data_IF_841969506187
#
_entry.id   IF_841969506187
#
_cell.length_a   1.000
_cell.length_b   1.000
_cell.length_c   1.000
_cell.angle_alpha   90.00
_cell.angle_beta   90.00
_cell.angle_gamma   90.00
#
_symmetry.space_group_name_H-M   'P 1'
#
loop_
_entity.id
_entity.type
_entity.pdbx_description
1 polymer ?
#
# COMPACT_ATOMS: atom_id res chain seq x y z
N UNK A 1 8.27 0.19 -1.16
CA UNK A 1 7.66 -0.76 -1.72
C UNK A 1 8.17 -2.21 -0.73
N UNK A 2 6.91 -3.05 -0.25
CA UNK A 2 7.93 -4.08 1.22
C UNK A 2 6.86 -5.44 0.42
N UNK A 3 7.60 -6.01 0.32
CA UNK A 3 6.93 -7.45 -0.67
C UNK A 3 7.00 -8.70 0.22
N UNK A 4 6.52 -9.52 0.35
CA UNK A 4 6.86 -10.74 1.29
C UNK A 4 7.18 -11.71 -0.09
N UNK A 5 8.02 -13.06 0.76
CA UNK A 5 7.91 -14.33 0.02
C UNK A 5 7.28 -14.99 -0.56
N UNK A 6 7.25 -15.74 -1.36
CA UNK A 6 5.84 -16.19 -1.89
C UNK A 6 5.39 -17.08 -1.36
N UNK A 7 6.12 -18.14 -0.58
CA UNK A 7 5.38 -18.85 0.84
C UNK A 7 4.70 -18.14 1.51
N UNK A 8 4.77 -17.11 2.19
CA UNK A 8 4.26 -16.54 2.91
C UNK A 8 2.95 -15.81 2.58
N UNK A 9 3.14 -15.51 0.98
CA UNK A 9 1.83 -14.85 0.33
C UNK A 9 1.25 -16.38 -0.10
N UNK A 10 1.41 -17.37 -0.30
CA UNK A 10 0.38 -18.48 0.12
C UNK A 10 -0.37 -18.91 1.53
N UNK A 11 -0.10 -18.76 2.51
CA UNK A 11 -0.26 -18.18 3.97
C UNK A 11 -1.07 -17.51 3.81
N UNK A 12 -0.95 -16.19 3.31
CA UNK A 12 -2.01 -14.99 3.26
C UNK A 12 -2.72 -14.98 2.54
N UNK A 13 -2.82 -16.01 1.46
CA UNK A 13 -3.73 -16.06 0.69
C UNK A 13 -5.69 -16.90 1.34
N UNK A 14 -4.97 -17.90 2.36
CA UNK A 14 -5.78 -18.55 3.27
C UNK A 14 -6.19 -17.57 4.73
N UNK A 15 -5.84 -16.72 4.93
CA UNK A 15 -5.49 -15.55 6.03
C UNK A 15 -5.56 -14.63 5.51
N UNK A 16 -6.33 -13.94 4.53
CA UNK A 16 -6.02 -12.86 3.79
C UNK A 16 -6.13 -11.52 5.07
N UNK A 17 -7.33 -11.68 5.95
CA UNK A 17 -7.82 -10.56 7.36
C UNK A 17 -6.07 -11.03 8.12
N UNK A 18 -5.91 -12.26 8.42
CA UNK A 18 -4.95 -12.04 9.88
C UNK A 18 -3.58 -11.34 9.24
N UNK A 19 -3.12 -11.73 7.83
CA UNK A 19 -1.87 -11.51 7.68
C UNK A 19 -1.76 -10.47 6.45
N UNK A 20 -2.87 -9.85 6.32
CA UNK A 20 -2.41 -8.20 5.31
C UNK A 20 -2.83 -7.39 6.85
N UNK A 21 -2.96 -7.74 7.96
CA UNK A 21 -2.93 -7.15 9.12
C UNK A 21 -1.56 -6.82 9.67
N UNK A 22 -1.30 -7.66 9.90
CA UNK A 22 0.14 -8.35 10.10
C UNK A 22 1.69 -7.50 9.36
N UNK A 23 1.27 -7.59 7.96
CA UNK A 23 1.80 -7.14 6.78
C UNK A 23 2.00 -5.82 6.71
N UNK A 24 0.67 -4.75 7.04
CA UNK A 24 0.58 -3.42 7.58
C UNK A 24 1.55 -3.11 8.95
N UNK A 25 1.32 -4.15 9.88
CA UNK A 25 1.92 -3.44 11.27
C UNK A 25 3.15 -3.58 11.15
N UNK A 26 3.89 -4.97 10.32
CA UNK A 26 5.34 -4.73 10.40
C UNK A 26 5.79 -3.80 9.32
N UNK A 27 4.83 -3.35 8.35
CA UNK A 27 5.44 -2.20 7.60
C UNK A 27 5.82 -0.68 8.47
N UNK A 28 4.50 -0.84 8.77
CA UNK A 28 4.35 0.77 9.71
C UNK A 28 5.42 0.69 10.54
N UNK A 29 5.78 -0.60 11.73
CA UNK A 29 6.79 -0.55 12.79
C UNK A 29 7.97 -0.51 12.43
N UNK A 30 8.48 -1.16 11.35
CA UNK A 30 9.54 -1.01 10.70
C UNK A 30 10.36 0.75 10.34
N UNK A 31 9.06 1.28 9.55
CA UNK A 31 9.14 2.77 8.93
C UNK A 31 9.43 3.33 10.07
N UNK A 32 8.15 3.21 11.10
CA UNK A 32 8.86 4.12 12.46
C UNK A 32 10.12 4.16 13.20
N UNK A 33 10.22 2.99 13.47
CA UNK A 33 11.23 2.32 14.19
C UNK A 33 12.64 2.89 13.60
N UNK A 34 12.72 3.00 12.34
CA UNK A 34 14.26 3.24 11.70
C UNK A 34 14.25 4.36 11.27
N UNK A 35 12.69 4.95 10.85
CA UNK A 35 12.81 6.74 11.34
C UNK A 35 13.28 7.22 12.19
N UNK A 36 12.79 6.87 13.34
CA UNK A 36 13.06 7.26 14.57
C UNK A 36 14.45 7.23 15.40
N UNK A 37 15.31 6.67 14.62
CA UNK A 37 16.42 6.34 15.01
C UNK A 37 17.33 7.72 14.61
N UNK A 38 17.87 8.23 15.09
CA UNK A 38 19.16 9.29 14.99
C UNK A 38 20.07 9.14 14.11
N UNK A 39 20.59 7.85 14.17
CA UNK A 39 21.62 7.74 13.32
C UNK A 39 21.05 7.44 11.78
N UNK A 40 19.48 7.46 11.73
CA UNK A 40 19.37 7.46 10.46
C UNK A 40 18.06 9.05 10.14
N UNK A 41 17.30 8.91 10.38
CA UNK A 41 16.42 10.25 10.76
C UNK A 41 15.98 11.43 11.51
N UNK A 42 15.85 10.58 12.95
CA UNK A 42 16.06 11.06 14.13
C UNK A 42 14.67 11.89 14.42
N UNK A 43 13.23 11.91 13.92
CA UNK A 43 12.27 12.00 13.81
C UNK A 43 10.81 11.01 13.44
N UNK A 44 9.89 11.61 14.17
CA UNK A 44 8.78 10.68 13.75
C UNK A 44 8.08 11.11 12.05
N UNK A 45 8.32 10.24 11.29
CA UNK A 45 7.45 10.43 9.83
C UNK A 45 5.70 9.89 9.87
N UNK A 46 5.05 10.95 9.02
CA UNK A 46 3.89 10.21 8.47
C UNK A 46 3.76 9.49 6.83
N UNK A 47 3.12 8.95 6.91
CA UNK A 47 3.33 7.66 5.64
C UNK A 47 2.18 7.79 5.02
N UNK A 48 1.44 7.29 3.78
CA UNK A 48 0.66 6.41 3.34
C UNK A 48 0.84 5.23 3.20
N UNK A 49 0.13 3.95 3.66
CA UNK A 49 0.20 2.96 3.04
C UNK A 49 -1.05 2.18 1.95
N UNK A 50 -0.47 1.50 1.23
CA UNK A 50 -1.90 1.47 0.16
C UNK A 50 -1.55 -0.38 0.07
N UNK A 51 -2.22 -1.46 0.32
CA UNK A 51 -1.75 -2.77 -0.06
C UNK A 51 -2.12 -3.33 -1.36
N UNK A 52 -1.47 -3.71 -2.36
CA UNK A 52 -1.78 -4.22 -3.67
C UNK A 52 -1.50 -6.13 -3.20
N UNK A 53 -2.78 -6.76 -3.59
CA UNK A 53 -2.10 -7.86 -3.76
C UNK A 53 -2.14 -8.47 -5.18
N UNK A 54 -1.55 -8.40 -6.18
CA UNK A 54 -1.40 -8.72 -7.68
C UNK A 54 -0.46 -7.97 -8.40
N UNK A 55 0.08 -9.35 -9.34
CA UNK A 55 1.17 -9.08 -10.10
C UNK A 55 0.94 -8.34 -11.59
N UNK A 56 1.31 -8.16 -12.18
CA UNK A 56 0.86 -7.80 -13.78
C UNK A 56 0.40 -8.94 -14.34
N UNK A 57 0.96 -10.31 -14.26
CA UNK A 57 -0.12 -11.16 -14.60
C UNK A 57 -1.28 -12.06 -13.84
N UNK A 58 -2.14 -10.80 -12.91
CA UNK A 58 -2.97 -11.10 -11.71
C UNK A 58 -2.65 -12.66 -11.16
N UNK A 59 -1.41 -13.01 -10.89
CA UNK A 59 -1.03 -13.42 -9.79
C UNK A 59 -1.09 -13.28 -8.38
N UNK A 60 -1.91 -14.38 -7.09
CA UNK A 60 -1.15 -13.54 -6.04
C UNK A 60 0.15 -12.92 -5.67
N UNK A 61 -0.39 -12.03 -5.18
CA UNK A 61 1.56 -10.96 -4.79
C UNK A 61 1.16 -9.84 -3.93
N UNK A 62 0.98 -10.23 -2.72
CA UNK A 62 0.62 -9.38 -1.69
C UNK A 62 1.93 -7.86 -1.03
N UNK A 63 1.69 -7.08 -1.33
CA UNK A 63 2.63 -6.01 -0.86
C UNK A 63 2.17 -4.93 -0.23
N UNK A 64 2.76 -3.98 0.00
CA UNK A 64 2.47 -2.66 0.53
C UNK A 64 3.71 -1.33 -0.10
N UNK A 65 2.57 -0.84 -0.44
CA UNK A 65 3.16 0.21 -1.25
C UNK A 65 3.19 1.77 -0.29
N UNK A 66 4.24 2.39 0.16
CA UNK A 66 4.22 3.72 1.13
C UNK A 66 5.17 4.59 0.12
N UNK A 67 4.22 6.09 0.44
CA UNK A 67 4.28 7.26 0.25
C UNK A 67 5.16 8.02 1.32
N UNK A 68 5.93 8.30 1.24
CA UNK A 68 6.26 9.08 2.56
C UNK A 68 6.83 10.33 2.22
N UNK A 69 6.47 11.35 3.20
CA UNK A 69 7.18 12.50 2.86
C UNK A 69 9.05 12.74 3.16
N UNK A 70 9.42 13.64 2.09
CA UNK A 70 11.08 13.89 2.47
C UNK A 70 11.59 14.33 4.10
N UNK A 71 10.84 13.91 5.03
CA UNK A 71 11.01 14.57 6.53
C UNK A 71 10.77 13.87 7.79
N UNK A 72 11.40 13.83 8.48
CA UNK A 72 10.25 13.68 9.72
C UNK A 72 10.42 15.31 10.92
N UNK A 73 8.90 15.23 11.65
CA UNK A 73 8.76 15.88 12.94
C UNK A 73 9.50 15.55 13.95
N UNK A 74 10.36 16.13 14.80
CA UNK A 74 11.10 16.07 16.12
C UNK A 74 10.18 17.34 17.21
N UNK A 75 9.50 16.29 17.79
CA UNK A 75 8.53 16.81 19.09
C UNK A 75 7.77 18.28 18.66
N UNK A 76 6.81 17.66 17.53
CA UNK A 76 6.28 19.00 17.03
C UNK A 76 6.79 20.44 16.89
N UNK A 77 8.19 20.38 17.25
CA UNK A 77 9.01 21.87 17.12
C UNK A 77 9.82 22.11 15.97
N UNK A 78 10.60 20.97 15.58
CA UNK A 78 11.57 21.15 14.76
C UNK A 78 11.12 19.82 12.79
N UNK A 79 11.30 20.45 12.31
CA UNK A 79 11.14 20.04 11.00
C UNK A 79 12.62 19.39 9.96
N UNK A 80 12.83 18.29 10.40
CA UNK A 80 14.38 17.41 9.85
C UNK A 80 14.33 17.50 8.35
N UNK A 81 14.45 17.81 7.45
CA UNK A 81 14.19 17.05 5.91
C UNK A 81 15.38 16.07 5.85
N UNK A 82 15.15 15.34 5.08
CA UNK A 82 15.51 13.90 5.04
C UNK A 82 16.36 14.75 3.66
N UNK A 83 18.15 13.75 3.19
CA UNK A 83 19.21 14.03 2.44
C UNK A 83 17.99 13.98 0.96
N UNK A 84 18.78 14.20 0.15
CA UNK A 84 17.75 14.52 -1.49
C UNK A 84 18.20 13.07 -1.99
N UNK A 85 18.79 12.26 -1.65
CA UNK A 85 19.15 10.89 -2.41
C UNK A 85 19.31 9.74 -1.33
N UNK A 86 18.72 9.49 -0.03
CA UNK A 86 18.94 9.03 1.15
C UNK A 86 17.92 9.47 2.20
N UNK A 87 16.25 8.52 2.10
CA UNK A 87 15.75 8.52 3.41
C UNK A 87 16.16 7.26 4.41
N UNK A 88 16.15 6.11 4.00
CA UNK A 88 16.15 5.32 5.05
C UNK A 88 16.98 3.85 4.70
N UNK A 89 17.71 3.35 5.03
CA UNK A 89 18.60 1.95 4.49
C UNK A 89 17.89 0.98 4.25
N UNK A 90 17.82 0.59 2.89
CA UNK A 90 16.59 -0.59 2.51
C UNK A 90 16.54 -1.53 3.06
N UNK A 91 18.32 -2.01 3.28
CA UNK A 91 18.89 -3.47 3.70
C UNK A 91 18.37 -3.32 5.29
N UNK A 92 18.43 -2.51 6.09
CA UNK A 92 18.01 -2.54 7.73
C UNK A 92 16.60 -2.26 7.50
N UNK A 93 15.76 -2.13 6.53
CA UNK A 93 14.26 -1.70 6.79
C UNK A 93 14.56 -3.22 6.41
N UNK A 94 14.47 -3.99 5.03
CA UNK A 94 14.38 -5.19 4.80
C UNK A 94 14.51 -6.34 6.23
N UNK A 95 15.90 -6.30 6.60
CA UNK A 95 16.12 -6.97 7.79
C UNK A 95 14.95 -6.96 9.06
N UNK A 96 14.61 -5.65 9.21
CA UNK A 96 13.48 -5.30 10.66
C UNK A 96 12.49 -6.21 10.17
N UNK A 97 11.73 -5.61 9.25
CA UNK A 97 10.74 -5.75 8.65
C UNK A 97 10.14 -7.46 8.42
N UNK A 98 11.29 -8.20 7.73
CA UNK A 98 11.10 -10.02 7.65
C UNK A 98 11.39 -9.95 9.25
N UNK A 99 11.95 -9.65 10.34
CA UNK A 99 12.10 -10.23 11.80
C UNK A 99 10.45 -10.10 12.36
N UNK A 100 10.01 -8.24 12.01
CA UNK A 100 8.40 -7.90 12.89
C UNK A 100 7.64 -9.10 11.93
N UNK A 101 7.19 -8.98 11.03
CA UNK A 101 6.60 -9.63 9.95
C UNK A 101 6.86 -11.04 10.53
N UNK A 102 7.56 -11.98 11.14
CA UNK A 102 7.78 -13.15 11.12
C UNK A 102 7.42 -13.59 12.54
N UNK A 103 7.61 -13.02 13.61
CA UNK A 103 7.36 -12.52 15.09
C UNK A 103 5.44 -12.66 15.00
N UNK A 104 4.93 -11.79 14.51
CA UNK A 104 3.92 -11.66 14.05
C UNK A 104 3.31 -12.63 13.75
N UNK A 105 3.58 -12.99 12.80
CA UNK A 105 2.91 -14.18 12.20
C UNK A 105 3.05 -15.83 12.99
N UNK A 106 4.38 -15.91 13.91
CA UNK A 106 4.22 -17.19 14.60
C UNK A 106 3.43 -17.33 15.87
N UNK A 107 3.25 -15.49 16.14
CA UNK A 107 1.93 -15.02 17.54
C UNK A 107 1.07 -15.32 16.63
N UNK A 108 -0.12 -14.99 15.53
CA UNK A 108 -1.14 -15.62 15.26
C UNK A 108 -0.69 -16.73 15.20
N UNK A 109 -0.43 -17.53 14.70
CA UNK A 109 -0.29 -19.43 15.00
C UNK A 109 -0.27 -19.48 16.24
N UNK A 110 0.93 -19.21 17.30
CA UNK A 110 0.42 -19.92 18.61
C UNK A 110 -1.30 -19.62 19.37
N UNK A 111 -1.28 -18.24 18.55
CA UNK A 111 -3.14 -17.62 19.05
C UNK A 111 -4.11 -18.70 18.41
N UNK A 112 -3.72 -19.71 17.48
CA UNK A 112 -5.07 -20.21 16.86
C UNK A 112 -5.67 -19.65 15.70
N UNK A 113 -5.31 -18.22 15.05
CA UNK A 113 -5.71 -17.21 14.63
C UNK A 113 -5.81 -17.49 12.83
N UNK A 114 -4.46 -18.77 12.60
CA UNK A 114 -4.38 -18.84 10.96
C UNK A 114 -5.13 -20.39 11.14
N UNK A 115 -5.20 -20.31 9.70
CA UNK A 115 -6.32 -21.92 9.15
C UNK A 115 -5.44 -21.76 8.00
N UNK A 116 -4.90 -23.20 8.34
CA UNK A 116 -4.53 -24.29 6.46
C UNK A 116 -5.29 -25.02 5.97
N UNK A 117 -5.21 -25.12 4.79
CA UNK A 117 -5.77 -25.95 4.04
C UNK A 117 -4.85 -26.61 2.91
N UNK A 118 -5.85 -27.83 2.08
CA UNK A 118 -5.17 -28.01 1.04
C UNK A 118 -3.45 -28.58 1.22
N UNK A 119 -2.70 -27.70 0.06
CA UNK A 119 -1.01 -28.41 0.25
C UNK A 119 -0.32 -27.90 2.00
N UNK A 120 -1.22 -27.09 2.05
CA UNK A 120 -0.58 -26.20 3.92
C UNK A 120 -1.11 -26.75 5.41
N UNK A 121 -2.09 -27.76 4.65
CA UNK A 121 -2.86 -28.53 6.38
C UNK A 121 -1.98 -28.99 7.46
N UNK A 122 -0.70 -29.49 7.13
CA UNK A 122 0.34 -29.77 7.84
C UNK A 122 0.45 -28.49 8.48
N UNK A 123 0.68 -27.25 8.38
CA UNK A 123 1.17 -26.60 8.93
C UNK A 123 0.18 -25.85 10.68
N UNK A 124 -1.00 -26.51 10.57
CA UNK A 124 -0.97 -26.81 12.36
C UNK A 124 -0.31 -27.12 12.94
N UNK A 125 0.31 -28.04 12.51
CA UNK A 125 1.20 -28.92 13.69
C UNK A 125 2.89 -27.78 13.96
N UNK A 126 2.81 -27.21 15.38
CA UNK A 126 3.43 -26.35 15.61
C UNK A 126 5.19 -26.22 15.17
N UNK A 127 5.51 -27.52 14.99
CA UNK A 127 6.72 -27.83 15.02
C UNK A 127 7.12 -27.54 13.08
N UNK A 128 6.12 -28.10 12.49
CA UNK A 128 6.37 -27.60 11.16
C UNK A 128 6.20 -26.62 10.41
N UNK A 129 5.19 -25.66 11.27
CA UNK A 129 5.63 -24.57 11.30
C UNK A 129 6.54 -23.14 11.49
N UNK A 130 6.88 -23.66 12.50
CA UNK A 130 8.41 -23.08 12.83
C UNK A 130 9.29 -23.69 11.98
N UNK A 131 9.38 -25.18 11.33
CA UNK A 131 10.03 -25.12 9.83
C UNK A 131 9.76 -24.53 9.65
N UNK A 132 8.70 -23.97 9.03
CA UNK A 132 8.53 -23.34 7.62
C UNK A 132 9.19 -21.18 8.28
N UNK A 133 8.77 -21.19 9.51
CA UNK A 133 9.33 -19.63 9.65
C UNK A 133 10.63 -19.73 9.56
N UNK A 134 12.09 -20.40 10.16
CA UNK A 134 13.21 -20.63 9.75
C UNK A 134 13.62 -20.73 8.43
N UNK A 135 12.71 -21.51 7.58
CA UNK A 135 13.41 -21.52 6.19
C UNK A 135 12.86 -19.92 5.73
N UNK A 136 11.82 -19.30 5.45
CA UNK A 136 11.65 -17.99 5.64
C UNK A 136 12.39 -16.91 6.36
N UNK A 137 13.17 -17.08 7.16
CA UNK A 137 13.87 -15.89 8.49
C UNK A 137 15.44 -16.14 7.07
N UNK A 138 15.38 -17.20 6.26
CA UNK A 138 17.08 -17.21 5.46
C UNK A 138 16.76 -16.77 4.40
N UNK A 139 15.56 -16.27 3.45
CA UNK A 139 15.43 -16.04 2.39
C UNK A 139 15.51 -14.22 2.73
N UNK A 140 16.13 -13.77 1.56
CA UNK A 140 15.59 -12.46 1.25
C UNK A 140 14.52 -11.57 0.75
N UNK A 141 14.00 -10.76 1.87
CA UNK A 141 12.91 -10.00 1.66
C UNK A 141 13.05 -8.68 0.90
N UNK A 142 12.38 -8.58 0.19
CA UNK A 142 12.10 -7.24 -0.95
C UNK A 142 11.82 -6.25 -0.26
N UNK A 143 12.53 -5.29 0.10
CA UNK A 143 11.84 -3.88 0.35
C UNK A 143 13.17 -2.92 -0.84
N UNK A 144 11.89 -2.07 -1.46
CA UNK A 144 12.65 -0.99 -2.46
C UNK A 144 11.77 -0.03 -2.38
N UNK A 145 12.67 1.22 -2.26
CA UNK A 145 12.52 2.78 -2.55
C UNK A 145 12.74 3.16 -3.57
N UNK A 146 12.20 4.15 -4.29
CA UNK A 146 12.31 4.98 -5.29
C UNK A 146 12.75 6.21 -4.73
N UNK A 147 13.70 7.13 -5.92
CA UNK A 147 13.87 8.31 -5.44
C UNK A 147 12.75 9.13 -5.28
N UNK A 148 12.84 10.67 -4.63
CA UNK A 148 11.45 11.57 -4.35
C UNK A 148 10.82 11.54 -6.01
N UNK A 149 9.62 11.89 -5.45
CA UNK A 149 8.79 12.56 -6.62
C UNK A 149 9.24 13.71 -7.09
N UNK A 150 9.62 14.26 -8.32
CA UNK A 150 10.19 15.80 -8.65
C UNK A 150 9.42 16.98 -8.65
N UNK A 151 7.74 16.09 -8.47
CA UNK A 151 6.57 17.32 -8.54
C UNK A 151 5.60 16.98 -8.02
N UNK A 152 4.54 17.59 -7.19
CA UNK A 152 3.18 17.41 -6.71
C UNK A 152 2.22 16.35 -7.54
N UNK A 153 2.45 16.99 -8.94
CA UNK A 153 1.44 16.28 -10.40
C UNK A 153 1.99 14.96 -10.36
N UNK A 154 3.56 14.17 -10.13
CA UNK A 154 3.42 13.11 -10.04
C UNK A 154 3.22 12.41 -8.65
N UNK A 155 3.05 12.76 -7.98
CA UNK A 155 3.14 12.20 -6.50
C UNK A 155 1.46 11.96 -6.68
N UNK A 156 0.66 12.78 -7.19
CA UNK A 156 -1.08 12.72 -7.40
C UNK A 156 -1.19 10.95 -8.09
N UNK A 157 -0.24 11.58 -9.40
CA UNK A 157 -0.64 10.73 -10.58
C UNK A 157 0.44 9.51 -10.28
N UNK A 158 0.84 8.86 -9.11
CA UNK A 158 1.62 8.36 -8.81
C UNK A 158 0.09 7.49 -7.98
N UNK A 159 -0.30 8.14 -6.76
CA UNK A 159 -1.50 7.92 -6.18
C UNK A 159 -2.87 7.45 -6.53
N UNK A 160 -2.82 8.35 -7.83
CA UNK A 160 -4.36 7.63 -8.65
C UNK A 160 -4.14 6.56 -8.84
N UNK A 161 -2.68 6.41 -9.48
CA UNK A 161 -2.93 4.64 -9.89
C UNK A 161 -2.72 3.82 -8.77
N UNK A 162 -2.61 4.29 -7.84
CA UNK A 162 -2.39 2.96 -6.83
C UNK A 162 -3.51 2.70 -5.66
N UNK A 163 -4.55 3.95 -5.89
CA UNK A 163 -5.62 3.73 -4.85
C UNK A 163 -6.72 3.33 -5.68
N UNK A 164 -6.79 3.52 -6.91
CA UNK A 164 -8.16 3.65 -7.78
C UNK A 164 -7.84 2.71 -8.65
N UNK A 165 -7.03 1.86 -8.99
CA UNK A 165 -7.17 0.75 -10.25
C UNK A 165 -6.44 -0.64 -8.99
N UNK A 166 -7.52 -1.32 -9.97
CA UNK A 166 -8.19 -2.97 -9.45
C UNK A 166 -6.73 -3.39 -9.91
N UNK A 167 -6.64 -4.49 -9.97
CA UNK A 167 -5.77 -5.77 -10.52
C UNK A 167 -5.60 -5.49 -12.07
N UNK A 168 -6.15 -5.28 -12.94
CA UNK A 168 -5.62 -4.65 -14.24
C UNK A 168 -6.69 -3.27 -14.43
N UNK A 169 -5.64 -2.82 -15.56
CA UNK A 169 -5.65 -1.43 -16.08
C UNK A 169 -6.33 -1.72 -17.20
N UNK A 170 -7.46 -0.78 -17.71
CA UNK A 170 -8.16 -1.09 -19.01
C UNK A 170 -7.37 -0.93 -20.04
N UNK A 171 -6.37 -0.56 -20.06
CA UNK A 171 -5.54 0.20 -21.20
C UNK A 171 -4.49 -1.22 -21.62
N UNK A 172 -4.78 -2.21 -20.66
CA UNK A 172 -3.97 -3.46 -20.42
C UNK A 172 -4.43 -4.40 -21.21
N UNK A 173 -6.13 -4.44 -21.03
CA UNK A 173 -6.80 -5.36 -22.05
C UNK A 173 -6.91 -5.10 -23.77
N UNK A 174 -6.32 -5.83 -24.13
CA UNK A 174 -6.04 -5.97 -25.67
C UNK A 174 -7.58 -6.65 -25.84
N UNK A 175 -8.09 -7.83 -25.96
CA UNK A 175 -9.57 -8.12 -26.37
C UNK A 175 -9.85 -9.11 -25.34
N UNK A 176 -11.42 -9.27 -25.34
CA UNK A 176 -12.25 -10.54 -25.13
C UNK A 176 -13.36 -10.79 -25.35
N UNK A 177 -13.41 -12.35 -25.78
CA UNK A 177 -14.42 -12.77 -26.00
C UNK A 177 -14.62 -13.98 -25.60
N UNK A 178 -15.34 -15.11 -26.24
CA UNK A 178 -15.94 -16.70 -25.66
C UNK A 178 -15.07 -17.45 -24.96
N UNK A 179 -14.19 -17.26 -25.90
CA UNK A 179 -12.85 -18.12 -25.39
C UNK A 179 -11.59 -17.54 -24.71
N UNK A 180 -11.26 -16.19 -25.20
CA UNK A 180 -10.36 -15.60 -24.20
C UNK A 180 -10.49 -14.39 -24.33
N UNK A 181 -9.34 -13.96 -22.72
CA UNK A 181 -9.02 -12.86 -22.45
C UNK A 181 -7.66 -12.81 -22.60
N UNK A 182 -7.37 -11.82 -23.49
CA UNK A 182 -5.71 -11.25 -24.14
C UNK A 182 -5.77 -9.59 -23.28
N UNK A 183 -4.11 -9.85 -22.71
CA UNK A 183 -3.88 -8.82 -21.73
C UNK A 183 -2.61 -8.47 -21.56
N UNK A 184 -1.93 -7.18 -22.40
CA UNK A 184 -0.17 -6.91 -21.84
C UNK A 184 0.05 -7.18 -20.45
N UNK A 185 1.41 -7.85 -20.39
CA UNK A 185 2.19 -7.78 -19.22
C UNK A 185 3.83 -7.65 -19.98
N UNK A 186 4.26 -7.27 -18.73
CA UNK A 186 5.83 -7.44 -18.41
C UNK A 186 6.70 -8.26 -18.23
N UNK A 187 7.97 -9.07 -18.63
CA UNK A 187 8.33 -10.63 -18.51
C UNK A 187 9.68 -9.41 -17.93
N UNK A 188 9.32 -9.85 -16.65
CA UNK A 188 11.10 -8.92 -15.79
C UNK A 188 12.00 -9.95 -15.56
N UNK A 189 11.98 -11.09 -16.05
CA UNK A 189 12.92 -11.97 -16.33
C UNK A 189 13.68 -12.07 -17.46
N UNK A 190 12.53 -11.88 -18.67
CA UNK A 190 13.11 -11.67 -19.83
C UNK A 190 13.53 -9.98 -20.12
N UNK A 191 14.00 -9.11 -19.05
CA UNK A 191 14.29 -7.82 -19.52
C UNK A 191 13.45 -6.91 -19.61
N UNK A 192 12.32 -7.02 -19.20
CA UNK A 192 10.92 -6.54 -18.63
C UNK A 192 10.56 -6.22 -20.20
N UNK A 193 10.15 -6.80 -21.33
CA UNK A 193 9.56 -6.56 -22.13
C UNK A 193 8.16 -6.86 -22.37
N UNK A 194 7.81 -6.00 -23.52
CA UNK A 194 6.09 -6.02 -23.51
C UNK A 194 5.99 -7.45 -23.65
N UNK A 195 4.68 -8.26 -23.42
CA UNK A 195 4.50 -9.48 -23.82
C UNK A 195 2.38 -9.52 -23.40
N UNK A 196 2.14 -10.40 -24.33
CA UNK A 196 0.70 -10.54 -24.21
C UNK A 196 0.53 -11.82 -23.39
N UNK A 197 -0.61 -12.26 -22.63
CA UNK A 197 -0.97 -13.42 -22.41
C UNK A 197 -2.37 -13.42 -22.61
N UNK A 198 -2.76 -14.48 -23.16
CA UNK A 198 -4.57 -15.02 -23.22
C UNK A 198 -5.04 -15.91 -22.42
N UNK A 199 -5.93 -15.69 -21.54
CA UNK A 199 -6.37 -16.68 -20.75
C UNK A 199 -7.91 -17.47 -21.11
N UNK A 200 -8.05 -18.28 -20.26
CA UNK A 200 -9.43 -18.71 -20.71
C UNK A 200 -10.11 -17.59 -19.84
N UNK A 201 -11.46 -17.31 -20.22
CA UNK A 201 -12.67 -16.31 -19.56
C UNK A 201 -12.18 -16.45 -18.05
N UNK A 202 -12.50 -17.87 -17.65
CA UNK A 202 -12.84 -18.23 -16.08
C UNK A 202 -11.51 -17.81 -15.50
N UNK A 203 -10.78 -19.00 -16.24
CA UNK A 203 -9.42 -18.47 -15.29
C UNK A 203 -8.82 -16.67 -15.06
N UNK A 204 -9.25 -15.91 -16.12
CA UNK A 204 -8.87 -14.35 -16.00
C UNK A 204 -10.10 -14.26 -14.60
N UNK A 205 -11.36 -14.23 -14.20
CA UNK A 205 -12.10 -14.22 -13.61
C UNK A 205 -12.07 -14.33 -12.36
N UNK A 206 -10.92 -15.89 -12.30
CA UNK A 206 -10.93 -16.38 -10.69
C UNK A 206 -9.15 -15.34 -10.57
N UNK A 207 -8.42 -15.40 -11.62
CA UNK A 207 -7.38 -14.59 -11.10
C UNK A 207 -7.66 -13.27 -10.78
N UNK A 208 -9.07 -12.39 -11.80
CA UNK A 208 -9.08 -11.45 -11.10
C UNK A 208 -9.51 -11.21 -9.48
N UNK A 209 -10.94 -12.07 -9.26
CA UNK A 209 -11.63 -12.45 -8.29
C UNK A 209 -10.19 -12.79 -6.73
N UNK A 210 -9.49 -13.29 -7.05
CA UNK A 210 -8.80 -13.45 -5.48
C UNK A 210 -8.28 -11.99 -5.27
N UNK A 211 -8.35 -11.14 -6.02
CA UNK A 211 -7.68 -9.81 -5.37
C UNK A 211 -8.57 -9.04 -4.59
N UNK A 212 -10.02 -9.65 -4.35
CA UNK A 212 -10.94 -8.64 -3.53
C UNK A 212 -10.60 -8.91 -2.53
N UNK A 213 -10.34 -7.97 -1.25
CA UNK A 213 -10.59 -7.85 -0.35
C UNK A 213 -11.58 -8.32 0.78
N UNK A 214 -11.27 -8.85 1.82
CA UNK A 214 -12.43 -9.15 2.86
C UNK A 214 -12.80 -8.10 3.44
N UNK A 215 -14.63 -8.25 3.58
CA UNK A 215 -15.22 -6.99 3.67
C UNK A 215 -14.85 -6.31 5.04
N UNK A 216 -14.99 -5.14 5.07
CA UNK A 216 -14.18 -3.78 5.54
C UNK A 216 -12.99 -3.75 6.23
N UNK A 217 -12.33 -4.66 5.23
CA UNK A 217 -10.93 -4.10 5.44
C UNK A 217 -10.03 -3.44 4.49
N UNK A 218 -9.38 -2.61 5.43
CA UNK A 218 -9.08 -1.15 4.90
C UNK A 218 -7.71 -1.56 4.14
N UNK A 219 -7.75 -1.25 2.61
CA UNK A 219 -6.68 -1.34 1.50
C UNK A 219 -5.45 -0.30 2.09
N UNK A 220 -6.40 1.36 2.04
CA UNK A 220 -5.51 2.19 2.35
C UNK A 220 -5.33 2.69 3.61
N UNK A 221 -4.22 2.83 4.26
CA UNK A 221 -3.91 3.62 5.92
C UNK A 221 -3.42 4.52 6.06
N UNK A 222 -3.15 5.27 6.52
CA UNK A 222 -2.49 6.23 7.07
C UNK A 222 -1.82 6.47 8.45
N UNK A 223 -0.34 6.83 8.27
CA UNK A 223 0.43 6.38 9.72
C UNK A 223 1.08 7.84 10.61
N UNK A 224 1.61 7.78 11.53
CA UNK A 224 2.25 9.36 11.78
C UNK A 224 2.03 10.60 12.09
N UNK A 225 1.95 11.39 11.58
CA UNK A 225 2.03 12.84 11.27
C UNK A 225 0.83 12.96 10.60
N UNK A 226 0.42 12.20 9.22
CA UNK A 226 -0.51 11.85 8.42
C UNK A 226 -1.63 10.55 9.00
N UNK A 227 -1.64 10.27 10.49
CA UNK A 227 -2.65 9.41 10.79
C UNK A 227 -4.25 10.23 10.39
N UNK A 228 -4.84 10.00 10.43
CA UNK A 228 -6.44 10.67 10.13
C UNK A 228 -6.88 11.25 11.67
N UNK A 229 -6.69 10.78 12.84
CA UNK A 229 -6.37 11.93 14.16
C UNK A 229 -6.23 13.43 14.60
N UNK A 230 -4.38 12.73 14.15
CA UNK A 230 -3.72 13.71 14.60
C UNK A 230 -3.46 14.84 13.12
N UNK A 231 -3.43 14.19 11.83
CA UNK A 231 -3.15 14.95 10.48
C UNK A 231 -3.53 16.42 10.73
N UNK A 232 -4.19 16.71 10.83
CA UNK A 232 -5.31 18.42 10.90
C UNK A 232 -4.09 18.87 11.04
N UNK A 233 -3.90 18.50 12.66
CA UNK A 233 -2.97 19.77 13.57
C UNK A 233 -1.47 19.32 12.95
N UNK A 234 -1.07 18.33 12.81
CA UNK A 234 0.44 17.94 12.88
C UNK A 234 0.88 18.56 10.85
N UNK A 235 0.20 18.46 10.58
CA UNK A 235 0.15 19.07 8.90
C UNK A 235 0.04 21.07 8.93
N UNK A 236 -0.33 21.28 9.98
CA UNK A 236 -0.22 22.82 10.25
C UNK A 236 0.91 23.17 10.87
N UNK A 237 1.50 23.00 12.00
CA UNK A 237 2.52 22.78 12.81
C UNK A 237 3.53 22.74 11.36
N UNK A 238 3.71 21.22 10.77
CA UNK A 238 4.22 21.09 10.07
C UNK A 238 4.80 22.27 8.88
N UNK A 239 3.56 23.02 8.37
CA UNK A 239 4.03 23.83 6.99
C UNK A 239 4.64 25.29 7.87
N UNK A 240 4.07 25.38 9.11
CA UNK A 240 4.72 26.29 9.73
C UNK A 240 6.08 26.75 10.03
N UNK A 241 6.32 24.97 10.22
CA UNK A 241 8.27 25.19 9.98
C UNK A 241 8.98 25.12 8.75
N UNK A 242 7.75 24.70 8.00
CA UNK A 242 8.61 24.70 6.49
C UNK A 242 8.61 25.86 6.09
N UNK A 243 7.75 26.87 6.51
CA UNK A 243 8.09 28.45 6.22
C UNK A 243 9.00 29.22 6.65
N UNK A 244 8.85 28.99 7.65
CA UNK A 244 9.86 29.58 8.71
C UNK A 244 11.69 29.23 7.93
N UNK A 245 12.08 28.34 7.43
CA UNK A 245 12.77 27.76 7.03
C UNK A 245 13.30 28.61 5.38
N UNK A 246 12.41 28.76 5.04
CA UNK A 246 12.25 29.33 3.35
C UNK A 246 13.44 30.65 3.59
N UNK A 247 14.14 31.28 2.77
CA UNK A 247 15.05 32.79 2.57
C UNK A 247 13.99 32.86 2.00
N UNK A 248 13.77 34.33 2.02
CA UNK A 248 12.64 35.28 1.14
C UNK A 248 12.72 34.91 0.02
N UNK A 249 11.33 34.93 -1.14
CA UNK A 249 11.54 34.47 -1.92
C UNK A 249 12.12 35.46 -3.32
N UNK A 250 13.26 34.89 -3.49
CA UNK A 250 13.37 35.96 -4.87
C UNK A 250 12.76 35.74 -5.91
N UNK A 251 12.04 36.65 -6.54
CA UNK A 251 10.58 37.07 -7.31
C UNK A 251 11.26 35.85 -8.70
N UNK A 252 10.57 34.47 -8.75
CA UNK A 252 9.86 34.10 -9.82
C UNK A 252 8.89 33.66 -10.24
N UNK A 253 8.79 34.29 -11.58
CA UNK A 253 7.55 34.95 -12.56
C UNK A 253 6.53 33.82 -12.23
N UNK A 254 5.34 34.37 -12.21
CA UNK A 254 4.13 33.85 -11.60
C UNK A 254 4.15 32.21 -12.12
N UNK A 255 3.74 31.69 -11.19
CA UNK A 255 3.33 29.64 -11.41
C UNK A 255 1.49 30.50 -11.76
N UNK A 256 1.60 29.82 -12.98
CA UNK A 256 0.20 29.91 -13.15
C UNK A 256 -0.64 28.79 -12.60
N UNK A 257 -1.53 29.12 -11.78
CA UNK A 257 -1.75 27.32 -11.05
C UNK A 257 -3.35 26.99 -11.90
N UNK A 258 -3.09 26.14 -12.51
CA UNK A 258 -3.73 25.32 -13.81
C UNK A 258 -4.79 24.97 -12.64
N UNK A 259 -6.13 25.52 -12.56
CA UNK A 259 -6.92 25.27 -12.05
C UNK A 259 -7.49 23.68 -12.74
N UNK A 260 -6.98 22.73 -11.55
CA UNK A 260 -7.77 21.33 -12.17
C UNK A 260 -9.03 21.73 -12.45
N UNK A 261 -9.49 21.36 -13.92
CA UNK A 261 -11.39 21.20 -14.19
C UNK A 261 -11.77 20.36 -12.96
N UNK A 262 -12.77 21.26 -12.41
CA UNK A 262 -13.53 21.02 -11.60
C UNK A 262 -14.64 20.02 -12.23
N UNK A 263 -14.89 18.76 -11.87
CA UNK A 263 -15.24 17.68 -12.05
C UNK A 263 -16.43 18.25 -11.01
N UNK A 264 -17.74 19.03 -11.55
CA UNK A 264 -18.93 19.24 -11.19
C UNK A 264 -19.75 17.54 -11.48
N UNK A 265 -19.80 16.62 -10.39
CA UNK A 265 -21.19 16.13 -10.23
C UNK A 265 -22.10 16.27 -11.32
N UNK A 266 -22.52 17.00 -10.77
CA UNK A 266 -24.04 17.28 -11.49
C UNK A 266 -24.05 17.33 -13.34
N UNK A 267 -22.90 17.58 -13.99
CA UNK A 267 -22.55 17.60 -15.08
C UNK A 267 -22.35 16.37 -15.73
N UNK A 268 -22.92 16.00 -17.18
CA UNK A 268 -22.51 14.52 -17.67
C UNK A 268 -21.40 15.35 -18.71
N UNK A 269 -20.32 14.67 -18.60
CA UNK A 269 -19.26 14.33 -18.92
C UNK A 269 -19.01 14.36 -20.90
N UNK A 270 -20.25 13.53 -20.83
CA UNK A 270 -20.46 12.95 -22.42
C UNK A 270 -21.27 14.25 -23.09
N UNK A 271 -22.19 14.58 -22.55
CA UNK A 271 -22.82 16.05 -23.14
C UNK A 271 -22.90 17.39 -23.03
N UNK A 272 -22.18 17.39 -21.80
CA UNK A 272 -22.50 18.96 -20.61
C UNK A 272 -23.80 19.35 -20.19
N UNK A 273 -24.90 18.00 -20.18
CA UNK A 273 -26.55 18.19 -19.66
C UNK A 273 -26.56 17.78 -18.06
N UNK A 274 -27.43 18.52 -17.76
CA UNK A 274 -27.38 18.97 -16.16
C UNK A 274 -27.96 16.62 -16.03
N UNK A 275 -26.92 16.75 -15.03
CA UNK A 275 -27.69 15.13 -14.28
C UNK A 275 -28.64 15.52 -13.31
N UNK A 276 -29.81 14.76 -12.94
CA UNK A 276 -30.79 14.85 -11.90
C UNK A 276 -30.72 13.76 -11.38
N UNK A 277 -30.34 14.05 -9.75
CA UNK A 277 -30.67 12.64 -8.96
C UNK A 277 -31.76 12.83 -8.83
N UNK A 278 -32.26 10.85 -9.41
CA UNK A 278 -33.07 10.28 -9.77
C UNK A 278 -33.76 9.39 -8.27
N UNK A 279 -32.51 9.17 -7.55
CA UNK A 279 -32.72 8.07 -6.32
C UNK A 279 -31.58 8.47 -5.78
N UNK A 280 -31.60 7.98 -3.89
CA UNK A 280 -30.74 8.45 -3.09
C UNK A 280 -31.05 6.60 -2.68
N UNK A 281 -30.09 5.97 -2.87
CA UNK A 281 -29.79 4.34 -2.49
C UNK A 281 -29.52 4.66 -0.74
N UNK A 282 -30.19 3.75 -0.13
CA UNK A 282 -29.70 3.85 1.20
C UNK A 282 -28.52 3.16 1.36
N UNK A 283 -27.77 3.63 2.37
CA UNK A 283 -26.13 3.50 2.38
C UNK A 283 -26.18 1.89 3.45
N UNK A 284 -26.33 1.01 2.43
CA UNK A 284 -25.96 -0.60 3.17
C UNK A 284 -24.88 -0.41 3.81
N UNK A 285 -25.25 -0.06 5.40
CA UNK A 285 -24.43 0.04 6.19
C UNK A 285 -24.86 -1.13 7.18
N UNK A 286 -24.02 -2.14 7.67
CA UNK A 286 -24.46 -3.79 8.27
C UNK A 286 -24.74 -3.07 9.43
N UNK A 287 -25.06 -3.37 10.38
CA UNK A 287 -25.47 -3.21 11.85
C UNK A 287 -24.36 -2.21 12.66
N UNK A 288 -24.95 -1.25 13.59
CA UNK A 288 -23.49 -0.88 14.76
C UNK A 288 -22.35 -1.85 15.08
N UNK A 289 -21.34 -1.77 15.19
CA UNK A 289 -20.83 -2.08 16.29
C UNK A 289 -20.67 -1.90 17.44
N UNK A 290 -20.99 -2.26 18.57
CA UNK A 290 -20.88 -2.55 19.80
C UNK A 290 -19.60 -1.57 19.99
N UNK A 291 -19.41 -0.39 21.14
CA UNK A 291 -17.98 -0.05 21.71
C UNK A 291 -17.11 -1.01 21.56
N UNK A 292 -16.11 -0.61 22.02
CA UNK A 292 -14.89 -1.61 21.91
C UNK A 292 -15.04 -2.13 23.84
N UNK A 293 -15.26 -2.81 24.22
CA UNK A 293 -14.66 -3.55 25.52
C UNK A 293 -13.62 -2.97 25.84
N UNK A 294 -13.51 -1.95 27.46
CA UNK A 294 -12.35 -1.51 28.41
C UNK A 294 -12.37 -1.87 29.12
N UNK A 295 -12.17 -3.49 29.27
CA UNK A 295 -12.49 -4.38 30.37
C UNK A 295 -11.29 -4.95 30.54
#
# INVERSE_FOLDING_TARGET
MFTMPAEAAEIAFHNKVAVYAILFDAVAATLKTIAADPRHLGGEIGFLAILHTWGQALTHHPHIHCLVPGGALVDSERWLACRPRFFLPVHVLSRLFRRLFLERLQAAHLAGKLRFSGTLAGLDDAEAFAGLVRQLRRKDWIVFAKPPFGSPEHVLAYLGRYTHRVAIANSRLVSANDTDVTFRWRDYRRGNAPRLMSLDPHEFIRRFLIHCLPDGFHRIRHYGFLANGCRRARLAIIRQLLVATQPAPTAATGEITRSLPRFDPTVCPCCGGILRITATLPHWRARPRPPPDTS
#
